data_IF_433938576284
#
_entry.id   IF_433938576284
#
_cell.length_a   1.000
_cell.length_b   1.000
_cell.length_c   1.000
_cell.angle_alpha   90.00
_cell.angle_beta   90.00
_cell.angle_gamma   90.00
#
_symmetry.space_group_name_H-M   'P 1'
#
loop_
_entity.id
_entity.type
_entity.pdbx_description
1 polymer ?
#
# COMPACT_ATOMS: atom_id res chain seq x y z
N UNK A 1 -29.52 9.24 0.76
CA UNK A 1 -28.53 7.75 0.45
C UNK A 1 -27.75 8.14 1.81
N UNK A 2 -27.22 7.65 2.30
CA UNK A 2 -26.26 7.14 3.64
C UNK A 2 -25.12 7.25 2.37
N UNK A 3 -24.03 7.47 2.32
CA UNK A 3 -22.95 8.00 1.68
C UNK A 3 -22.14 6.68 2.80
N UNK A 4 -22.70 5.29 3.09
CA UNK A 4 -21.85 4.34 3.50
C UNK A 4 -20.30 4.84 3.14
N UNK A 5 -19.61 5.34 4.07
CA UNK A 5 -17.80 5.46 3.74
C UNK A 5 -17.24 3.49 3.08
N UNK A 6 -17.22 3.66 2.03
CA UNK A 6 -16.84 2.33 1.48
C UNK A 6 -15.55 2.27 1.39
N UNK A 7 -15.10 1.07 2.69
CA UNK A 7 -14.03 1.11 2.84
C UNK A 7 -13.91 -0.39 1.77
N UNK A 8 -12.62 -0.16 1.12
CA UNK A 8 -12.53 -1.61 -0.13
C UNK A 8 -11.23 -1.96 0.99
N UNK A 9 -11.18 -3.40 0.40
CA UNK A 9 -10.26 -3.83 0.85
C UNK A 9 -8.94 -4.25 -0.58
N UNK A 10 -7.42 -4.13 -0.49
CA UNK A 10 -6.55 -4.31 -1.36
C UNK A 10 -5.77 -5.30 -0.63
N UNK A 11 -5.51 -6.90 -1.55
CA UNK A 11 -4.22 -7.59 -1.03
C UNK A 11 -3.10 -6.66 -1.59
N UNK A 12 -2.07 -6.82 -0.49
CA UNK A 12 -0.74 -6.63 -0.53
C UNK A 12 0.21 -6.90 -1.65
N UNK A 13 0.78 -6.08 -2.51
CA UNK A 13 1.42 -6.95 -3.41
C UNK A 13 2.92 -7.51 -2.89
N UNK A 14 3.43 -8.59 -3.37
CA UNK A 14 4.75 -9.25 -3.16
C UNK A 14 6.08 -8.14 -3.53
N UNK A 15 6.80 -7.74 -2.62
CA UNK A 15 7.71 -6.61 -2.80
C UNK A 15 7.73 -5.76 -1.85
N UNK A 16 6.34 -5.48 -1.24
CA UNK A 16 6.15 -4.37 -0.25
C UNK A 16 6.45 -5.06 0.85
N UNK A 17 7.30 -4.07 1.25
CA UNK A 17 8.43 -4.80 2.34
C UNK A 17 7.68 -3.86 3.77
N UNK A 18 8.10 -4.49 5.03
CA UNK A 18 7.50 -3.80 6.00
C UNK A 18 7.98 -2.10 5.92
N UNK A 19 9.09 -2.18 5.66
CA UNK A 19 8.94 0.23 5.54
C UNK A 19 8.59 0.97 5.18
N UNK A 20 7.89 0.04 3.64
CA UNK A 20 6.99 0.55 2.41
C UNK A 20 5.54 0.88 3.24
N UNK A 21 5.51 -0.21 3.46
CA UNK A 21 3.89 -0.60 4.46
C UNK A 21 3.91 0.47 5.79
N UNK A 22 4.38 1.09 6.38
CA UNK A 22 5.30 1.61 7.35
C UNK A 22 5.03 3.30 7.44
N UNK A 23 5.65 3.44 6.00
CA UNK A 23 5.60 4.58 5.15
C UNK A 23 4.05 4.91 4.98
N UNK A 24 3.50 4.01 4.46
CA UNK A 24 1.94 4.25 3.62
C UNK A 24 0.79 4.08 4.71
N UNK A 25 1.00 3.70 5.62
CA UNK A 25 0.52 4.19 7.04
C UNK A 25 0.18 4.96 7.71
N UNK A 26 1.76 6.17 7.97
CA UNK A 26 2.12 7.58 8.19
C UNK A 26 1.03 8.55 6.94
N UNK A 27 1.14 8.00 5.92
CA UNK A 27 0.78 8.79 5.13
C UNK A 27 -0.62 8.75 4.68
N UNK A 28 -1.44 7.96 4.79
CA UNK A 28 -2.72 7.98 4.13
C UNK A 28 -3.17 6.84 5.52
N UNK A 29 -4.49 7.18 5.54
CA UNK A 29 -5.93 6.69 6.57
C UNK A 29 -5.93 5.20 6.13
N UNK A 30 -5.06 4.02 6.15
CA UNK A 30 -5.33 2.87 5.96
C UNK A 30 -5.22 2.34 6.92
N UNK A 31 -5.59 1.40 6.91
CA UNK A 31 -5.28 -0.01 8.07
C UNK A 31 -5.03 -1.60 7.82
N UNK A 32 -4.11 -2.00 8.19
CA UNK A 32 -3.38 -2.86 8.25
C UNK A 32 -4.31 -4.83 8.47
N UNK A 33 -4.80 -5.60 8.01
CA UNK A 33 -5.23 -6.32 8.43
C UNK A 33 -3.97 -7.46 8.27
N UNK A 34 -4.02 -8.06 8.71
CA UNK A 34 -3.22 -9.88 8.88
C UNK A 34 -4.37 -10.94 8.91
N UNK A 35 -4.63 -11.40 7.39
CA UNK A 35 -5.16 -12.52 7.00
C UNK A 35 -4.59 -13.70 6.96
N UNK A 36 -4.43 -15.13 7.24
CA UNK A 36 -4.22 -16.34 7.24
C UNK A 36 -3.32 -16.66 5.63
N UNK A 37 -3.57 -15.79 4.21
CA UNK A 37 -3.71 -15.51 3.18
C UNK A 37 -2.17 -14.06 2.72
N UNK A 38 -1.87 -13.16 4.18
CA UNK A 38 -1.07 -12.58 4.14
C UNK A 38 -1.96 -10.87 4.69
N UNK A 39 -1.06 -10.20 4.52
CA UNK A 39 -1.07 -8.54 5.07
C UNK A 39 -2.48 -8.34 3.72
N UNK A 40 -3.62 -7.92 4.46
CA UNK A 40 -4.38 -6.78 3.88
C UNK A 40 -4.13 -5.42 3.97
N UNK A 41 -5.01 -4.32 3.17
CA UNK A 41 -4.98 -3.02 3.57
C UNK A 41 -6.11 -2.69 3.53
N UNK A 42 -6.83 -2.23 4.48
CA UNK A 42 -8.35 -1.82 4.16
C UNK A 42 -8.50 0.00 4.48
N UNK A 43 -9.33 0.33 3.27
CA UNK A 43 -9.26 1.78 3.93
C UNK A 43 -10.50 2.35 2.75
N UNK A 44 -10.69 3.94 2.40
CA UNK A 44 -11.57 4.48 1.65
C UNK A 44 -10.50 4.26 -0.02
N UNK A 45 -11.54 4.09 -1.24
CA UNK A 45 -10.76 3.58 -2.50
C UNK A 45 -9.89 4.81 -2.28
N UNK A 46 -9.99 6.26 -2.13
CA UNK A 46 -8.88 7.36 -2.84
C UNK A 46 -7.78 6.81 -2.31
N UNK A 47 -7.68 6.35 -1.00
CA UNK A 47 -6.47 6.58 0.02
C UNK A 47 -5.46 5.32 -0.74
N UNK A 48 -6.50 3.98 -0.41
CA UNK A 48 -5.62 2.82 -1.26
C UNK A 48 -5.24 3.02 -2.68
N UNK A 49 -6.10 4.01 -3.47
CA UNK A 49 -5.16 3.85 -5.00
C UNK A 49 -4.20 5.02 -4.86
N UNK A 50 -4.49 6.10 -3.80
CA UNK A 50 -2.85 7.04 -3.68
C UNK A 50 -1.46 5.48 -2.98
N UNK A 51 -1.65 4.66 -1.57
CA UNK A 51 -1.37 3.68 -1.32
C UNK A 51 -0.77 3.45 -2.51
N UNK A 52 -1.88 2.45 -3.75
CA UNK A 52 -1.00 1.64 -4.69
C UNK A 52 0.01 2.72 -5.51
N UNK A 53 -0.13 3.56 -5.63
CA UNK A 53 1.22 4.54 -6.76
C UNK A 53 1.86 4.91 -5.48
N UNK A 54 2.01 5.10 -4.57
CA UNK A 54 2.77 5.22 -3.62
C UNK A 54 3.99 4.14 -3.16
N UNK A 55 3.30 2.52 -3.28
CA UNK A 55 4.28 1.63 -3.27
C UNK A 55 4.87 1.31 -4.19
N UNK A 56 3.88 1.47 -5.74
CA UNK A 56 4.64 1.16 -6.88
C UNK A 56 5.75 1.73 -7.13
N UNK A 57 6.00 2.89 -6.96
CA UNK A 57 6.50 3.85 -7.10
C UNK A 57 7.75 4.05 -6.40
N UNK A 58 7.44 3.62 -5.22
CA UNK A 58 8.88 3.36 -3.79
C UNK A 58 9.66 1.87 -4.36
N UNK A 59 9.00 1.17 -5.11
CA UNK A 59 9.16 -0.35 -5.52
C UNK A 59 10.12 -0.26 -6.57
N UNK A 60 9.70 0.84 -7.61
CA UNK A 60 10.20 1.14 -8.65
C UNK A 60 11.33 2.39 -8.59
N UNK A 61 12.05 3.47 -7.58
CA UNK A 61 12.98 3.91 -6.94
C UNK A 61 13.97 3.12 -6.54
N UNK A 62 13.35 1.96 -5.44
CA UNK A 62 14.06 0.72 -4.95
C UNK A 62 15.07 -0.16 -6.10
N UNK A 63 14.11 -0.56 -6.98
CA UNK A 63 14.45 -1.16 -8.57
C UNK A 63 16.10 -0.13 -9.05
N UNK A 64 15.32 0.74 -9.40
CA UNK A 64 16.14 1.69 -10.34
C UNK A 64 17.52 2.05 -9.59
N UNK A 65 17.38 2.15 -8.04
CA UNK A 65 18.90 2.64 -7.36
C UNK A 65 19.51 1.45 -7.77
N UNK A 66 18.75 -0.33 -7.25
CA UNK A 66 19.80 -1.19 -7.53
C UNK A 66 20.26 -1.60 -8.92
N UNK A 67 19.42 -0.98 -10.04
CA UNK A 67 19.84 -0.96 -11.16
C UNK A 67 21.56 0.02 -11.81
N UNK A 68 20.92 0.88 -11.19
CA UNK A 68 22.20 2.21 -11.00
C UNK A 68 23.54 1.93 -10.51
N UNK A 69 23.93 0.90 -9.54
CA UNK A 69 24.60 0.24 -9.81
C UNK A 69 25.66 -0.14 -10.76
N UNK A 70 26.17 0.13 -11.62
CA UNK A 70 26.91 -0.30 -12.29
C UNK A 70 28.44 0.79 -12.49
#
# INVERSE_FOLDING_TARGET
>A
MAEEKQEYEMGLPNGVGEQMLAHAFEKFDIKLEQTEFGPKIIGEYDELVKTKDFLENAIRERLAELEGKK
#
